data_IF_720643409934
#
_entry.id   IF_720643409934
#
_cell.length_a   1.000
_cell.length_b   1.000
_cell.length_c   1.000
_cell.angle_alpha   90.00
_cell.angle_beta   90.00
_cell.angle_gamma   90.00
#
_symmetry.space_group_name_H-M   'P 1'
#
loop_
_entity.id
_entity.type
_entity.pdbx_description
1 polymer ?
#
# COMPACT_ATOMS: atom_id res chain seq x y z
N UNK A 1 24.23 44.57 -17.06
CA UNK A 1 23.39 44.16 -15.68
C UNK A 1 22.77 43.09 -15.54
N UNK A 2 22.07 42.70 -16.86
CA UNK A 2 21.04 41.14 -16.71
C UNK A 2 22.10 40.17 -17.00
N UNK A 3 23.07 39.89 -17.73
CA UNK A 3 23.56 38.30 -17.91
C UNK A 3 24.47 38.41 -16.25
N UNK A 4 24.61 39.22 -15.59
CA UNK A 4 25.23 39.38 -14.20
C UNK A 4 24.45 38.31 -13.53
N UNK A 5 22.96 39.10 -13.50
CA UNK A 5 21.77 38.42 -12.95
C UNK A 5 21.49 36.59 -12.85
N UNK A 6 21.65 36.83 -14.57
CA UNK A 6 21.14 35.22 -15.07
C UNK A 6 22.31 34.08 -14.59
N UNK A 7 23.91 34.58 -13.98
CA UNK A 7 25.01 33.95 -13.92
C UNK A 7 24.34 33.90 -12.52
N UNK A 8 23.85 34.67 -11.69
CA UNK A 8 23.77 34.25 -10.10
C UNK A 8 22.57 33.06 -9.74
N UNK A 9 21.66 33.50 -10.33
CA UNK A 9 20.69 32.82 -10.32
C UNK A 9 20.52 31.12 -10.54
N UNK A 10 21.88 31.11 -11.94
CA UNK A 10 22.27 29.67 -12.28
C UNK A 10 23.05 29.20 -11.48
N UNK A 11 23.88 29.81 -11.36
CA UNK A 11 24.70 29.31 -9.86
C UNK A 11 23.81 28.74 -8.55
N UNK A 12 23.11 30.08 -7.82
CA UNK A 12 22.14 29.75 -6.51
C UNK A 12 21.36 28.49 -7.02
N UNK A 13 20.90 27.99 -8.36
CA UNK A 13 19.90 26.57 -8.66
C UNK A 13 20.66 25.63 -8.67
N UNK A 14 22.21 26.16 -8.70
CA UNK A 14 23.18 24.25 -9.04
C UNK A 14 23.52 24.54 -7.54
N UNK A 15 23.91 25.51 -6.72
CA UNK A 15 24.21 25.12 -5.00
C UNK A 15 22.85 24.50 -4.52
N UNK A 16 21.97 25.35 -4.85
CA UNK A 16 20.32 24.15 -4.27
C UNK A 16 20.60 22.59 -4.72
N UNK A 17 20.76 22.19 -5.70
CA UNK A 17 20.64 20.75 -6.23
C UNK A 17 21.87 20.21 -5.79
N UNK A 18 22.80 20.79 -5.20
CA UNK A 18 24.37 19.84 -5.25
C UNK A 18 24.20 19.93 -3.30
N UNK A 19 23.30 21.18 -2.64
CA UNK A 19 23.23 20.95 -1.57
C UNK A 19 22.35 19.74 -0.63
N UNK A 20 21.07 19.28 -2.04
CA UNK A 20 20.04 18.05 -1.80
C UNK A 20 20.75 16.87 -0.90
N UNK A 21 22.27 16.43 -1.75
CA UNK A 21 22.76 15.16 -1.20
C UNK A 21 23.10 15.79 -0.31
N UNK A 22 23.67 16.52 0.79
CA UNK A 22 24.24 16.70 1.36
C UNK A 22 23.57 16.31 2.73
N UNK A 23 21.95 16.67 2.58
CA UNK A 23 20.88 16.79 3.50
C UNK A 23 20.72 15.60 3.61
N UNK A 24 20.51 14.61 2.60
CA UNK A 24 20.31 13.09 2.32
C UNK A 24 21.25 12.38 3.08
N UNK A 25 22.76 12.91 3.42
CA UNK A 25 23.55 11.84 3.53
C UNK A 25 23.29 11.94 5.80
N UNK A 26 23.06 13.78 5.87
CA UNK A 26 22.63 13.62 7.45
C UNK A 26 21.47 12.98 7.78
N UNK A 27 20.46 12.30 6.90
CA UNK A 27 19.31 12.11 7.79
C UNK A 27 19.20 10.64 7.34
N UNK A 28 20.63 9.90 6.64
CA UNK A 28 20.92 8.26 6.50
C UNK A 28 21.83 8.23 8.21
N UNK A 29 21.47 9.00 8.94
CA UNK A 29 21.32 8.66 10.46
C UNK A 29 20.45 7.68 11.18
N UNK A 30 20.35 6.58 10.46
CA UNK A 30 19.72 5.46 11.44
C UNK A 30 19.34 5.83 12.40
N UNK A 31 18.11 5.91 13.30
CA UNK A 31 18.13 6.65 14.60
C UNK A 31 18.63 5.14 15.16
N UNK A 32 19.37 5.53 16.05
CA UNK A 32 20.48 4.67 16.67
C UNK A 32 19.17 4.17 17.96
N UNK A 33 18.42 3.20 17.41
CA UNK A 33 17.41 2.53 18.15
C UNK A 33 17.77 0.97 17.70
N UNK A 34 18.16 0.40 18.97
CA UNK A 34 18.03 -1.53 19.18
C UNK A 34 17.17 -2.17 18.52
N UNK A 35 17.31 -2.98 18.44
CA UNK A 35 16.14 -4.23 17.97
C UNK A 35 14.60 -4.04 18.76
N UNK A 36 13.83 -2.94 18.12
CA UNK A 36 12.39 -3.28 18.71
C UNK A 36 11.89 -4.26 19.19
N UNK A 37 10.86 -5.54 19.73
CA UNK A 37 10.23 -6.60 19.85
C UNK A 37 8.91 -5.85 19.88
N UNK A 38 7.79 -6.28 18.89
CA UNK A 38 6.49 -6.30 19.42
C UNK A 38 5.57 -8.13 19.08
N UNK A 39 6.21 -8.59 20.34
CA UNK A 39 4.77 -10.49 20.30
C UNK A 39 6.19 -10.87 19.63
N UNK A 40 5.85 -11.51 18.29
CA UNK A 40 7.03 -11.98 17.48
C UNK A 40 7.58 -11.41 16.47
N UNK A 41 7.93 -10.27 16.31
CA UNK A 41 7.97 -9.25 15.11
C UNK A 41 8.94 -8.45 15.42
N UNK A 42 9.67 -8.02 15.18
CA UNK A 42 11.13 -7.48 14.50
C UNK A 42 10.85 -5.93 14.22
N UNK A 43 10.35 -4.98 15.25
CA UNK A 43 10.50 -3.61 14.52
C UNK A 43 11.33 -2.86 13.79
N UNK A 44 11.82 -2.69 12.42
CA UNK A 44 12.55 -2.35 12.01
C UNK A 44 12.99 -0.96 11.81
N UNK A 45 14.08 -0.08 11.19
CA UNK A 45 13.49 1.51 10.92
C UNK A 45 13.70 1.62 9.28
N UNK A 46 12.46 2.16 9.14
CA UNK A 46 12.36 4.16 10.01
C UNK A 46 10.54 3.43 10.81
N UNK A 47 10.58 2.35 11.59
CA UNK A 47 9.41 2.18 11.53
C UNK A 47 9.88 1.93 13.17
N UNK A 48 9.23 2.72 14.71
CA UNK A 48 9.54 2.57 15.79
C UNK A 48 8.48 2.72 17.07
N UNK A 49 8.56 2.09 17.86
CA UNK A 49 7.44 2.50 18.89
C UNK A 49 7.49 3.38 20.01
N UNK A 50 9.17 3.83 20.19
CA UNK A 50 9.69 4.59 20.84
C UNK A 50 9.61 5.96 19.95
N UNK A 51 9.78 7.15 20.34
CA UNK A 51 9.45 8.53 19.89
C UNK A 51 10.86 8.92 19.42
N UNK A 52 12.02 8.03 19.79
CA UNK A 52 13.26 8.75 19.45
C UNK A 52 13.73 7.67 18.24
N UNK A 53 12.92 6.67 17.79
CA UNK A 53 13.07 5.59 17.02
C UNK A 53 11.85 5.65 15.33
N UNK A 54 11.73 6.73 14.81
CA UNK A 54 10.58 6.91 14.15
C UNK A 54 10.94 8.79 13.90
N UNK A 55 10.83 9.16 12.44
CA UNK A 55 10.91 10.27 12.34
C UNK A 55 9.30 11.19 12.27
N UNK A 56 8.64 9.89 12.11
CA UNK A 56 7.32 10.84 11.78
C UNK A 56 6.40 10.13 12.22
N UNK A 57 5.38 10.41 12.47
CA UNK A 57 4.24 10.20 13.07
C UNK A 57 3.34 8.98 12.69
N UNK A 58 3.96 8.83 11.22
CA UNK A 58 3.07 7.84 10.61
C UNK A 58 3.74 6.21 10.37
N UNK A 59 5.18 6.62 10.91
CA UNK A 59 6.08 5.34 10.70
C UNK A 59 6.30 4.97 12.67
N UNK A 60 5.07 5.37 13.48
CA UNK A 60 5.26 5.21 14.59
C UNK A 60 4.07 3.36 14.68
N UNK A 61 4.91 2.51 15.37
CA UNK A 61 4.42 1.57 15.84
C UNK A 61 3.68 1.62 16.74
N UNK A 62 2.44 0.83 17.39
CA UNK A 62 2.06 0.83 18.56
C UNK A 62 1.79 -0.57 18.72
N UNK A 63 2.19 -1.48 19.79
CA UNK A 63 2.35 -2.81 20.23
C UNK A 63 0.97 -2.93 21.31
N UNK A 64 0.19 -3.27 20.96
CA UNK A 64 -1.55 -3.48 21.62
C UNK A 64 -1.43 -4.99 21.84
N UNK A 65 -1.87 -5.30 23.53
CA UNK A 65 -2.44 -6.28 24.11
C UNK A 65 -3.67 -7.06 22.78
N UNK A 66 -3.67 -7.92 22.17
CA UNK A 66 -4.30 -9.09 21.63
C UNK A 66 -5.10 -10.23 21.93
N UNK A 67 -5.85 -10.90 21.77
CA UNK A 67 -6.28 -12.45 22.43
C UNK A 67 -5.41 -13.34 22.05
N UNK A 68 -4.51 -13.09 21.02
CA UNK A 68 -3.36 -13.96 20.72
C UNK A 68 -1.84 -13.53 21.31
N UNK A 69 -1.81 -12.37 22.03
CA UNK A 69 -0.93 -11.89 22.68
C UNK A 69 -0.33 -10.77 21.51
N UNK A 70 0.73 -10.20 22.07
CA UNK A 70 1.12 -8.25 21.63
C UNK A 70 1.24 -8.70 20.20
N UNK A 71 0.75 -7.49 19.16
CA UNK A 71 1.36 -7.53 18.15
C UNK A 71 0.84 -5.82 17.64
N UNK A 72 1.94 -5.56 16.81
CA UNK A 72 2.34 -4.64 15.90
C UNK A 72 1.29 -3.78 15.47
N UNK A 73 0.75 -2.60 15.20
CA UNK A 73 -0.06 -1.93 14.38
C UNK A 73 0.75 -0.39 13.68
N UNK A 74 0.72 -0.07 12.44
CA UNK A 74 0.74 1.35 12.38
C UNK A 74 -0.60 1.82 12.15
N UNK A 75 -0.98 3.27 12.96
CA UNK A 75 -2.12 3.96 12.56
C UNK A 75 -2.22 4.98 11.11
N UNK A 76 -2.87 4.51 10.10
CA UNK A 76 -2.59 5.11 8.81
C UNK A 76 -3.92 5.87 8.95
N UNK A 77 -3.98 7.04 8.89
CA UNK A 77 -4.92 8.27 8.74
C UNK A 77 -6.31 7.98 9.34
N UNK A 78 -5.80 7.27 11.18
CA UNK A 78 -6.93 6.73 11.73
C UNK A 78 -7.47 5.09 11.82
N UNK A 79 -6.91 4.41 10.58
CA UNK A 79 -6.90 2.91 10.51
C UNK A 79 -5.68 2.50 11.09
N UNK A 80 -6.10 1.49 12.10
CA UNK A 80 -5.36 0.98 12.54
C UNK A 80 -4.66 -0.77 11.69
N UNK A 81 -3.43 -0.81 11.21
CA UNK A 81 -2.91 -1.73 10.27
C UNK A 81 -2.05 -2.76 11.26
N UNK A 82 -2.70 -3.59 11.47
CA UNK A 82 -1.53 -4.76 11.99
C UNK A 82 -0.49 -5.09 10.80
N UNK A 83 0.80 -5.11 11.59
CA UNK A 83 2.11 -5.45 11.15
C UNK A 83 2.24 -6.84 10.99
N UNK A 84 2.35 -7.24 9.78
CA UNK A 84 3.07 -8.44 9.71
C UNK A 84 4.49 -8.92 9.75
N UNK A 85 5.01 -7.67 9.60
CA UNK A 85 6.57 -7.60 9.42
C UNK A 85 7.10 -6.48 8.39
N UNK A 86 8.38 -6.39 8.58
CA UNK A 86 9.27 -5.25 7.40
C UNK A 86 9.75 -6.06 6.49
N UNK A 87 9.97 -5.47 5.04
CA UNK A 87 10.65 -5.58 4.38
C UNK A 87 12.00 -4.94 3.63
N UNK A 88 12.82 -5.81 3.10
CA UNK A 88 14.24 -4.69 3.25
C UNK A 88 14.27 -3.72 2.61
N UNK A 89 13.43 -3.32 1.47
CA UNK A 89 12.88 -2.43 0.21
C UNK A 89 11.99 -1.61 0.45
N UNK A 90 11.52 -0.67 1.64
CA UNK A 90 10.87 0.14 1.92
C UNK A 90 9.35 -0.19 1.86
N UNK A 91 9.51 -1.42 2.43
CA UNK A 91 7.85 -2.12 2.42
C UNK A 91 7.38 -2.57 3.83
N UNK A 92 6.38 -2.31 4.17
CA UNK A 92 5.61 -2.90 5.08
C UNK A 92 4.99 -3.91 5.54
N UNK A 93 4.19 -5.52 6.12
CA UNK A 93 3.99 -5.97 5.65
C UNK A 93 2.41 -6.17 6.49
N UNK A 94 1.40 -5.84 5.82
CA UNK A 94 0.24 -5.96 6.68
C UNK A 94 -0.64 -6.72 6.45
N UNK A 95 -2.00 -7.07 7.75
CA UNK A 95 -2.86 -7.58 7.18
C UNK A 95 -3.94 -7.30 6.92
N UNK A 96 -4.37 -7.61 5.39
CA UNK A 96 -5.21 -6.78 4.97
C UNK A 96 -6.37 -7.42 4.71
N UNK A 97 -7.86 -6.87 4.67
CA UNK A 97 -9.13 -7.09 4.91
C UNK A 97 -9.36 -8.02 3.62
N UNK A 98 -10.75 -8.86 3.25
CA UNK A 98 -10.93 -9.55 2.78
C UNK A 98 -12.58 -9.72 2.74
N UNK A 99 -12.89 -9.38 1.22
CA UNK A 99 -14.32 -9.49 1.08
C UNK A 99 -14.54 -10.96 1.12
N UNK A 100 -16.29 -10.67 1.36
CA UNK A 100 -16.52 -12.20 1.52
C UNK A 100 -18.19 -12.86 0.53
N UNK A 101 -18.40 -13.57 0.19
CA UNK A 101 -19.55 -13.90 -0.70
C UNK A 101 -20.32 -15.38 0.25
N UNK A 102 -21.04 -15.57 0.66
CA UNK A 102 -22.18 -16.48 0.17
C UNK A 102 -21.05 -17.27 1.76
N UNK A 103 -20.52 -16.97 2.13
CA UNK A 103 -19.89 -17.46 3.27
C UNK A 103 -20.69 -17.64 4.97
N UNK A 104 -20.63 -18.53 5.28
CA UNK A 104 -21.10 -18.94 6.92
C UNK A 104 -20.67 -17.68 7.90
N UNK A 105 -21.67 -17.18 8.19
CA UNK A 105 -21.24 -16.23 9.18
C UNK A 105 -20.62 -14.90 9.01
N UNK A 106 -19.98 -14.63 7.52
CA UNK A 106 -19.29 -13.41 7.09
C UNK A 106 -20.21 -13.09 5.62
N UNK A 107 -20.39 -12.09 5.68
CA UNK A 107 -21.04 -11.53 4.37
C UNK A 107 -20.37 -10.10 4.06
N UNK A 108 -19.25 -9.93 4.13
CA UNK A 108 -18.96 -8.80 3.73
C UNK A 108 -18.38 -8.73 2.37
N UNK A 109 -19.43 -8.51 1.52
CA UNK A 109 -19.46 -8.49 -0.11
C UNK A 109 -18.32 -7.41 -0.56
N UNK A 110 -18.34 -6.32 0.28
CA UNK A 110 -17.05 -5.13 -0.02
C UNK A 110 -16.46 -5.09 1.15
N UNK A 111 -15.25 -4.42 0.67
CA UNK A 111 -14.20 -3.90 1.94
C UNK A 111 -13.62 -2.91 1.19
N UNK A 112 -13.30 -1.78 1.73
CA UNK A 112 -12.32 -0.68 1.27
C UNK A 112 -11.06 -0.18 2.39
N UNK A 113 -10.26 0.22 1.89
CA UNK A 113 -9.31 0.77 2.70
C UNK A 113 -8.80 1.99 1.78
N UNK A 114 -8.46 3.13 2.74
CA UNK A 114 -8.49 4.45 2.45
C UNK A 114 -7.44 5.04 3.31
N UNK A 115 -6.31 4.94 2.13
CA UNK A 115 -4.97 5.55 2.75
C UNK A 115 -4.50 7.13 2.20
N UNK A 116 -6.04 7.53 1.74
CA UNK A 116 -4.99 8.84 0.84
C UNK A 116 -4.73 10.14 1.75
N UNK A 117 -3.74 10.70 1.28
CA UNK A 117 -3.41 11.78 2.41
C UNK A 117 -1.90 11.62 3.04
N UNK A 118 -1.91 10.35 3.16
CA UNK A 118 -0.77 9.51 3.72
C UNK A 118 0.58 9.30 2.47
N UNK A 119 1.65 9.62 3.18
CA UNK A 119 2.71 9.00 2.55
C UNK A 119 2.45 6.96 2.18
N UNK A 120 1.86 6.36 2.34
CA UNK A 120 1.58 5.08 1.86
C UNK A 120 0.75 4.28 0.88
N UNK A 121 1.13 3.51 -0.15
CA UNK A 121 0.33 3.23 -0.97
C UNK A 121 0.51 1.26 -1.27
N UNK A 122 -0.41 0.85 -1.99
CA UNK A 122 0.24 -0.35 -2.11
C UNK A 122 0.65 -0.30 -3.49
N UNK A 123 1.79 -1.16 -3.54
CA UNK A 123 3.03 -1.04 -4.71
C UNK A 123 2.05 -2.06 -6.09
N UNK A 124 2.13 -2.07 -6.89
CA UNK A 124 1.26 -3.07 -8.40
C UNK A 124 2.23 -3.73 -8.73
N UNK A 125 3.67 -3.50 -7.65
CA UNK A 125 4.94 -4.39 -8.24
C UNK A 125 4.98 -5.08 -7.49
N UNK A 126 4.46 -5.39 -6.28
CA UNK A 126 4.45 -6.13 -4.96
C UNK A 126 3.16 -6.85 -4.22
N UNK A 127 2.08 -6.06 -4.97
CA UNK A 127 0.54 -6.37 -4.62
C UNK A 127 0.25 -7.26 -6.11
N UNK A 128 -1.00 -8.22 -5.80
CA UNK A 128 -1.82 -8.44 -6.99
C UNK A 128 -3.23 -8.37 -6.15
N UNK A 129 -4.43 -8.81 -7.11
CA UNK A 129 -5.66 -8.59 -7.00
C UNK A 129 -5.74 -10.37 -7.35
N UNK A 130 -6.50 -10.82 -6.17
CA UNK A 130 -6.73 -12.16 -6.16
C UNK A 130 -8.20 -12.30 -5.43
N UNK A 131 -9.06 -13.74 -6.26
CA UNK A 131 -10.19 -14.29 -5.48
C UNK A 131 -9.98 -15.93 -5.71
N UNK A 132 -10.68 -16.34 -4.64
CA UNK A 132 -10.80 -17.69 -4.18
C UNK A 132 -12.06 -18.20 -4.14
N UNK A 133 -12.63 -19.18 -4.99
CA UNK A 133 -14.38 -20.07 -5.39
C UNK A 133 -14.24 -19.72 -6.16
N UNK A 134 -15.78 -20.07 -6.60
CA UNK A 134 -16.12 -20.07 -8.31
C UNK A 134 -17.75 -19.49 -7.77
N UNK A 135 -18.59 -18.96 -8.73
CA UNK A 135 -19.35 -18.58 -8.96
C UNK A 135 -20.13 -17.00 -8.77
N UNK A 136 -19.00 -16.68 -9.13
CA UNK A 136 -18.83 -14.81 -8.60
C UNK A 136 -18.16 -14.00 -9.19
N UNK A 137 -18.30 -12.72 -9.75
CA UNK A 137 -17.42 -11.90 -10.11
C UNK A 137 -16.77 -10.81 -8.81
N UNK A 138 -15.44 -10.71 -8.79
CA UNK A 138 -14.78 -9.87 -7.92
C UNK A 138 -13.99 -8.86 -8.78
N UNK A 139 -14.44 -7.55 -8.41
CA UNK A 139 -14.03 -6.48 -8.60
C UNK A 139 -13.24 -5.61 -7.41
N UNK A 140 -12.37 -4.69 -8.33
CA UNK A 140 -11.35 -3.79 -7.35
C UNK A 140 -11.40 -2.68 -8.35
N UNK A 141 -11.71 -1.69 -7.62
CA UNK A 141 -11.95 -0.27 -7.85
C UNK A 141 -10.91 0.46 -7.45
N UNK A 142 -10.41 1.33 -7.44
CA UNK A 142 -9.59 2.98 -7.27
C UNK A 142 -10.75 4.06 -6.73
N UNK A 143 -10.33 4.53 -5.69
CA UNK A 143 -11.06 5.82 -5.12
C UNK A 143 -12.81 5.60 -5.14
N UNK A 144 -13.12 3.96 -4.76
CA UNK A 144 -14.49 3.81 -4.88
C UNK A 144 -15.63 3.74 -6.04
N UNK A 145 -14.46 4.45 -7.59
CA UNK A 145 -15.64 4.31 -8.62
C UNK A 145 -14.69 3.96 -9.59
N UNK A 146 -13.39 4.03 -9.62
CA UNK A 146 -12.41 4.00 -10.82
C UNK A 146 -12.13 2.38 -10.80
N UNK A 147 -13.05 1.86 -12.10
CA UNK A 147 -13.00 0.20 -11.90
C UNK A 147 -11.20 -0.05 -12.19
N UNK A 148 -10.33 -0.54 -11.75
CA UNK A 148 -9.08 -0.99 -12.37
C UNK A 148 -8.92 -2.30 -12.50
N UNK A 149 -10.30 -3.31 -12.55
CA UNK A 149 -10.19 -4.59 -13.07
C UNK A 149 -10.67 -5.55 -11.92
N UNK A 150 -10.65 -7.09 -12.62
CA UNK A 150 -11.34 -8.05 -11.75
C UNK A 150 -10.89 -8.94 -12.02
N UNK A 151 -12.22 -10.29 -11.61
CA UNK A 151 -12.08 -11.81 -11.85
C UNK A 151 -13.24 -11.95 -11.64
N UNK A 152 -13.59 -12.97 -12.91
CA UNK A 152 -14.37 -13.53 -13.47
C UNK A 152 -14.40 -14.80 -13.02
N UNK A 153 -15.06 -15.61 -12.03
CA UNK A 153 -14.70 -16.95 -11.60
C UNK A 153 -15.79 -17.98 -12.20
N UNK A 154 -15.01 -18.71 -12.59
CA UNK A 154 -16.03 -20.07 -13.46
C UNK A 154 -17.22 -20.26 -12.53
N UNK A 155 -18.28 -20.75 -12.99
CA UNK A 155 -19.16 -21.44 -12.64
C UNK A 155 -19.17 -22.96 -11.67
N UNK A 156 -19.80 -23.16 -10.71
CA UNK A 156 -19.13 -23.96 -9.34
C UNK A 156 -19.62 -25.37 -10.52
N UNK A 157 -19.01 -26.42 -10.66
CA UNK A 157 -19.02 -27.67 -11.15
C UNK A 157 -19.84 -28.49 -10.10
N UNK A 158 -20.49 -29.42 -9.83
CA UNK A 158 -21.04 -30.32 -8.93
C UNK A 158 -20.43 -31.18 -8.28
N UNK A 159 -18.65 -31.51 -8.75
CA UNK A 159 -18.11 -32.83 -8.18
C UNK A 159 -17.22 -31.91 -7.49
N UNK A 160 -17.22 -30.61 -6.96
CA UNK A 160 -16.45 -29.57 -5.77
C UNK A 160 -15.10 -29.48 -6.18
N UNK A 161 -14.40 -30.09 -6.93
CA UNK A 161 -13.38 -30.23 -7.58
C UNK A 161 -12.41 -28.85 -7.51
N UNK A 162 -13.38 -27.61 -8.33
CA UNK A 162 -13.06 -26.50 -8.66
C UNK A 162 -13.23 -25.31 -7.43
N UNK A 163 -12.14 -25.47 -6.46
CA UNK A 163 -11.74 -23.93 -6.11
C UNK A 163 -10.90 -22.93 -6.71
N UNK A 164 -11.65 -22.67 -7.99
CA UNK A 164 -10.88 -21.89 -9.04
C UNK A 164 -10.74 -20.51 -8.62
N UNK A 165 -9.47 -20.08 -8.18
CA UNK A 165 -9.71 -18.78 -8.08
C UNK A 165 -8.90 -18.00 -9.38
N UNK A 166 -9.10 -16.71 -9.48
CA UNK A 166 -8.10 -15.84 -10.38
C UNK A 166 -7.19 -14.96 -10.07
N UNK A 167 -5.87 -14.63 -10.35
CA UNK A 167 -5.27 -13.61 -10.01
C UNK A 167 -5.18 -12.57 -11.05
N UNK A 168 -5.05 -11.32 -10.90
CA UNK A 168 -4.69 -9.83 -11.69
C UNK A 168 -3.62 -9.24 -11.57
N UNK A 169 -2.83 -8.60 -12.01
CA UNK A 169 -1.57 -7.67 -11.53
C UNK A 169 -2.47 -6.30 -11.44
N UNK A 170 -1.77 -6.08 -10.52
CA UNK A 170 -2.52 -4.56 -10.07
C UNK A 170 -1.85 -3.36 -11.02
N UNK A 171 -2.16 -2.86 -11.57
CA UNK A 171 -1.69 -2.27 -13.10
C UNK A 171 -1.08 -0.40 -12.42
N UNK A 172 -1.25 0.35 -11.74
CA UNK A 172 -1.11 1.10 -10.46
C UNK A 172 -0.65 1.28 -9.12
N UNK A 173 0.02 2.03 -8.40
CA UNK A 173 -0.01 2.07 -7.18
C UNK A 173 -1.53 2.48 -6.45
N UNK A 174 -2.05 1.92 -5.72
CA UNK A 174 -2.85 2.39 -4.77
C UNK A 174 -2.83 3.05 -3.54
N UNK A 175 -3.17 4.44 -3.34
CA UNK A 175 -3.75 5.25 -2.10
C UNK A 175 -4.95 4.79 -1.58
N UNK A 176 -6.14 4.23 -2.34
CA UNK A 176 -7.17 3.94 -1.58
C UNK A 176 -8.08 2.70 -2.87
N UNK A 177 -8.56 2.16 -2.20
CA UNK A 177 -9.34 0.81 -3.15
C UNK A 177 -10.64 0.40 -2.63
N UNK A 178 -11.18 -0.31 -3.28
CA UNK A 178 -12.40 -0.67 -3.01
C UNK A 178 -12.68 -2.33 -3.66
N UNK A 179 -12.92 -3.57 -2.91
CA UNK A 179 -12.93 -4.63 -3.53
C UNK A 179 -14.71 -5.15 -3.27
N UNK A 180 -15.23 -5.28 -4.25
CA UNK A 180 -16.55 -6.64 -4.31
C UNK A 180 -16.82 -7.33 -4.84
N UNK A 181 -17.17 -8.10 -4.23
CA UNK A 181 -18.09 -9.62 -4.77
C UNK A 181 -19.30 -9.31 -5.06
N UNK A 182 -19.51 -10.09 -6.30
CA UNK A 182 -21.21 -9.88 -6.39
C UNK A 182 -21.33 -11.42 -7.24
N UNK A 183 -22.53 -12.16 -6.96
CA UNK A 183 -22.88 -13.42 -7.70
C UNK A 183 -23.02 -13.50 -9.01
N UNK A 184 -22.30 -13.94 -9.78
CA UNK A 184 -22.30 -13.70 -11.47
C UNK A 184 -23.28 -15.58 -12.01
N UNK A 185 -23.37 -16.08 -10.98
CA UNK A 185 -24.08 -17.16 -10.98
C UNK A 185 -24.82 -17.43 -10.44
N UNK A 186 -26.45 -16.99 -10.02
CA UNK A 186 -27.06 -16.81 -9.01
C UNK A 186 -27.37 -18.60 -8.02
N UNK A 187 -27.35 -19.82 -9.13
CA UNK A 187 -27.49 -20.83 -8.75
C UNK A 187 -26.06 -21.53 -7.90
N UNK A 188 -24.91 -20.82 -8.41
CA UNK A 188 -23.68 -21.10 -7.59
C UNK A 188 -23.27 -19.89 -6.44
N UNK A 189 -24.19 -20.95 -5.38
CA UNK A 189 -24.26 -20.46 -3.93
C UNK A 189 -22.93 -20.82 -3.32
N UNK A 190 -21.64 -20.52 -3.40
CA UNK A 190 -20.79 -21.32 -2.81
C UNK A 190 -19.89 -20.21 -1.98
N UNK A 191 -19.33 -20.25 -0.82
CA UNK A 191 -18.62 -19.16 -0.31
C UNK A 191 -17.31 -18.80 -1.17
N UNK A 192 -16.66 -17.62 -1.08
CA UNK A 192 -16.14 -17.06 -2.17
C UNK A 192 -14.76 -15.73 -1.34
N UNK A 193 -13.96 -15.51 -1.59
CA UNK A 193 -13.32 -14.39 -1.07
C UNK A 193 -12.81 -13.78 -2.32
N UNK A 194 -12.18 -12.25 -2.55
CA UNK A 194 -11.01 -11.62 -2.96
C UNK A 194 -10.78 -10.54 -2.49
N UNK A 195 -9.18 -10.27 -2.48
CA UNK A 195 -8.27 -9.25 -1.85
C UNK A 195 -7.18 -9.01 -2.63
N UNK A 196 -6.67 -7.86 -2.32
CA UNK A 196 -5.53 -7.47 -2.20
C UNK A 196 -4.28 -8.06 -1.66
N UNK A 197 -3.14 -8.72 -2.36
CA UNK A 197 -2.25 -9.62 -1.54
C UNK A 197 -0.93 -9.39 -1.97
N UNK A 198 0.32 -9.87 -1.77
CA UNK A 198 1.71 -10.00 -1.98
C UNK A 198 2.08 -11.38 -2.08
N UNK A 199 2.54 -12.38 -2.87
CA UNK A 199 2.76 -13.25 -3.17
C UNK A 199 4.41 -13.93 -2.43
N UNK A 200 5.09 -12.85 -2.39
CA UNK A 200 6.13 -13.28 -1.57
C UNK A 200 6.37 -14.05 -0.23
N UNK A 201 5.18 -13.49 0.45
CA UNK A 201 5.11 -14.27 1.98
C UNK A 201 4.23 -15.23 2.01
N UNK A 202 3.76 -15.82 0.87
CA UNK A 202 2.62 -16.45 0.93
C UNK A 202 3.17 -18.67 1.39
N UNK A 203 3.63 -18.60 2.10
CA UNK A 203 4.08 -19.79 2.84
C UNK A 203 3.04 -21.02 2.55
N UNK A 204 1.98 -20.50 3.05
CA UNK A 204 0.41 -21.67 2.46
C UNK A 204 -0.56 -20.91 2.04
N UNK A 205 -1.09 -22.12 1.30
CA UNK A 205 -2.05 -21.21 -0.12
C UNK A 205 -3.14 -20.81 0.62
N UNK A 206 -3.77 -19.34 -0.44
CA UNK A 206 -5.02 -18.40 0.04
C UNK A 206 -6.22 -19.83 -0.36
N UNK A 207 -6.83 -19.54 0.67
CA UNK A 207 -8.11 -20.69 1.10
C UNK A 207 -9.21 -19.82 1.35
N UNK A 208 -10.69 -20.37 0.97
CA UNK A 208 -11.78 -19.42 1.04
C UNK A 208 -12.06 -19.09 2.54
N UNK A 209 -10.92 -19.93 3.27
CA UNK A 209 -11.50 -19.38 5.39
C UNK A 209 -10.58 -18.30 5.47
N UNK A 210 -9.35 -17.73 4.60
CA UNK A 210 -8.28 -17.03 4.99
C UNK A 210 -9.51 -15.63 5.72
N UNK A 211 -9.37 -15.25 6.63
CA UNK A 211 -9.82 -13.59 7.37
C UNK A 211 -8.95 -12.97 7.22
N UNK A 212 -8.01 -12.42 6.72
CA UNK A 212 -7.08 -11.91 6.07
C UNK A 212 -5.64 -12.30 5.32
N UNK A 213 -5.29 -11.75 4.26
CA UNK A 213 -4.23 -12.00 3.50
C UNK A 213 -2.75 -10.58 4.11
N UNK A 214 -1.84 -11.57 3.51
CA UNK A 214 -0.66 -10.33 3.76
C UNK A 214 -0.34 -9.37 2.64
N UNK A 215 -0.69 -7.77 2.79
CA UNK A 215 -0.01 -7.11 1.62
C UNK A 215 1.16 -5.87 2.11
N UNK A 216 1.47 -5.39 0.84
CA UNK A 216 2.78 -4.57 1.07
C UNK A 216 2.22 -3.33 0.61
N UNK A 217 2.62 -2.69 2.05
CA UNK A 217 2.35 -1.19 1.86
C UNK A 217 4.17 -0.58 1.36
N UNK A 218 4.12 0.22 0.46
CA UNK A 218 5.48 1.02 0.87
C UNK A 218 5.06 2.27 0.80
N UNK A 219 5.99 3.60 1.25
CA UNK A 219 5.60 5.05 1.77
C UNK A 219 6.77 5.66 0.55
N UNK A 220 6.18 6.83 0.10
CA UNK A 220 7.12 7.88 -0.45
C UNK A 220 8.13 8.15 0.70
N UNK A 221 8.72 8.24 0.39
CA UNK A 221 10.15 9.28 1.30
C UNK A 221 10.00 10.46 0.85
N UNK A 222 9.83 11.28 2.26
CA UNK A 222 9.69 12.44 2.03
C UNK A 222 11.58 13.25 1.47
N UNK A 223 11.94 12.86 0.31
CA UNK A 223 12.66 13.22 -0.73
C UNK A 223 12.42 14.30 -0.60
N UNK A 224 13.69 15.27 -0.62
CA UNK A 224 13.49 16.57 -1.07
C UNK A 224 13.59 16.62 -2.86
N UNK A 225 12.47 16.34 -3.29
CA UNK A 225 12.43 16.35 -4.79
C UNK A 225 11.20 15.87 -5.13
N UNK A 226 10.01 15.50 -4.35
CA UNK A 226 8.48 15.33 -4.94
C UNK A 226 7.64 17.22 -5.26
N UNK A 227 8.15 17.67 -6.35
CA UNK A 227 7.02 18.10 -6.96
C UNK A 227 5.98 17.34 -7.16
N UNK A 228 4.96 17.30 -6.06
CA UNK A 228 3.70 17.74 -6.14
C UNK A 228 3.22 18.87 -6.88
N UNK A 229 3.01 18.34 -8.42
CA UNK A 229 2.66 19.31 -9.91
C UNK A 229 0.50 19.00 -8.85
N UNK A 230 -0.03 19.29 -7.86
CA UNK A 230 -1.36 19.69 -8.11
C UNK A 230 -1.60 21.65 -7.65
N UNK A 231 -0.90 22.24 -8.54
CA UNK A 231 -1.97 23.68 -9.02
C UNK A 231 -0.81 23.98 -10.36
N UNK A 232 -1.36 24.40 -10.78
CA UNK A 232 -1.61 25.69 -12.15
C UNK A 232 -0.03 26.37 -12.19
N UNK A 233 1.27 25.43 -12.71
CA UNK A 233 2.16 26.40 -12.55
C UNK A 233 2.58 26.86 -14.21
N UNK A 234 1.80 28.02 -14.15
CA UNK A 234 2.36 28.46 -15.50
C UNK A 234 3.78 28.30 -16.14
N UNK A 235 3.73 27.14 -17.07
CA UNK A 235 5.02 26.28 -17.37
C UNK A 235 6.50 27.92 -17.69
N UNK A 236 7.40 27.67 -16.75
CA UNK A 236 8.71 28.53 -17.02
C UNK A 236 9.51 27.99 -17.80
N UNK A 237 9.08 27.29 -19.24
CA UNK A 237 9.47 26.86 -20.10
C UNK A 237 8.91 28.15 -21.22
N UNK A 238 8.50 28.73 -20.31
CA UNK A 238 7.87 30.55 -21.83
C UNK A 238 9.02 31.56 -22.01
N UNK A 239 10.03 31.51 -20.41
CA UNK A 239 10.58 32.29 -19.96
C UNK A 239 11.62 32.17 -20.66
N UNK A 240 12.30 31.00 -21.21
CA UNK A 240 13.39 31.12 -21.84
C UNK A 240 13.44 31.60 -23.65
N UNK A 241 12.01 31.56 -23.84
CA UNK A 241 11.62 32.15 -25.26
C UNK A 241 12.38 33.51 -25.44
N UNK A 242 12.27 34.43 -24.15
CA UNK A 242 12.51 35.94 -24.49
C UNK A 242 13.94 36.36 -24.12
N UNK A 243 15.00 35.37 -24.02
CA UNK A 243 16.68 36.12 -23.74
C UNK A 243 17.01 35.55 -24.89
N UNK A 244 16.44 36.17 -26.09
CA UNK A 244 17.97 35.86 -27.51
C UNK A 244 17.24 36.75 -28.31
#
# INVERSE_FOLDING_TARGET
MGFQLALYFALLLLILFLLCPILQAAESQEPACGEEVCGNITISSPFGSHSSCYTYSWLRVTCNQTQNGKKPFINVNGIDLEVLGSLYSNGILIRNPVAYINCDHTNEASVSVNLSGTPFFFSSERNYFGSVGCGNLATILSNEADSLGGCIQSRCDDDGASESGCITYITVNLTSYTVNMTAMYPDSNRCASAFIYSPHRLLSGINIGTTHVPAVLNWKSSNCGDTGQSRTVTSIAWLLFFVF
#
